data_IF_411445628293
#
_entry.id   IF_411445628293
#
_cell.length_a   1.000
_cell.length_b   1.000
_cell.length_c   1.000
_cell.angle_alpha   90.00
_cell.angle_beta   90.00
_cell.angle_gamma   90.00
#
_symmetry.space_group_name_H-M   'P 1'
#
loop_
_entity.id
_entity.type
_entity.pdbx_description
1 polymer ?
#
# COMPACT_ATOMS: atom_id res chain seq x y z
N UNK A 1 18.32 56.28 -12.42
CA UNK A 1 16.88 55.44 -11.47
C UNK A 1 16.31 54.26 -11.86
N UNK A 2 16.39 54.22 -13.61
CA UNK A 2 15.28 52.93 -13.87
C UNK A 2 16.37 51.37 -14.20
N UNK A 3 17.56 51.73 -14.39
CA UNK A 3 18.84 50.73 -13.87
C UNK A 3 18.78 49.86 -12.69
N UNK A 4 18.66 50.72 -11.58
CA UNK A 4 19.07 50.07 -10.60
C UNK A 4 18.09 49.29 -9.84
N UNK A 5 17.02 49.69 -10.60
CA UNK A 5 15.31 49.30 -9.94
C UNK A 5 15.37 47.26 -11.14
N UNK A 6 15.79 47.88 -12.37
CA UNK A 6 15.88 46.69 -13.15
C UNK A 6 17.17 45.70 -12.51
N UNK A 7 18.18 46.24 -11.75
CA UNK A 7 19.38 44.54 -11.42
C UNK A 7 19.25 44.59 -10.32
N UNK A 8 17.74 45.12 -9.81
CA UNK A 8 17.44 44.51 -8.02
C UNK A 8 15.96 43.56 -8.21
N UNK A 9 15.46 43.22 -9.33
CA UNK A 9 14.52 42.75 -9.78
C UNK A 9 15.17 41.50 -10.63
N UNK A 10 16.11 41.83 -11.26
CA UNK A 10 16.77 40.73 -11.92
C UNK A 10 17.45 39.65 -10.69
N UNK A 11 18.33 40.33 -9.34
CA UNK A 11 18.53 39.42 -8.77
C UNK A 11 17.93 39.05 -7.41
N UNK A 12 16.36 39.46 -7.83
CA UNK A 12 15.27 39.15 -6.57
C UNK A 12 14.88 37.57 -7.66
N UNK A 13 14.66 37.48 -8.90
CA UNK A 13 13.79 37.08 -9.97
C UNK A 13 14.85 35.34 -9.66
N UNK A 14 16.41 35.97 -9.77
CA UNK A 14 17.48 34.97 -9.75
C UNK A 14 17.57 34.01 -8.51
N UNK A 15 17.42 34.84 -7.24
CA UNK A 15 17.28 34.28 -6.01
C UNK A 15 16.26 33.58 -5.64
N UNK A 16 14.95 33.86 -6.47
CA UNK A 16 13.39 33.05 -6.30
C UNK A 16 13.60 31.99 -7.42
N UNK A 17 14.17 32.43 -8.11
CA UNK A 17 14.47 30.81 -9.20
C UNK A 17 15.50 29.79 -8.58
N UNK A 18 16.77 30.31 -7.73
CA UNK A 18 17.78 29.38 -7.28
C UNK A 18 17.41 29.05 -5.82
N UNK A 19 16.24 29.69 -5.49
CA UNK A 19 15.58 28.74 -4.35
C UNK A 19 14.81 28.05 -4.32
N UNK A 20 13.69 28.23 -5.64
CA UNK A 20 12.78 27.23 -6.34
C UNK A 20 13.41 25.93 -6.72
N UNK A 21 14.96 26.34 -7.21
CA UNK A 21 15.79 24.77 -7.58
C UNK A 21 16.22 24.14 -6.61
N UNK A 22 16.65 24.51 -5.68
CA UNK A 22 17.54 23.87 -4.79
C UNK A 22 16.39 23.35 -3.49
N UNK A 23 14.99 23.81 -3.67
CA UNK A 23 14.43 23.68 -2.31
C UNK A 23 13.76 22.12 -2.23
N UNK A 24 14.04 21.44 -3.47
CA UNK A 24 13.50 19.59 -3.54
C UNK A 24 14.80 19.52 -2.97
N UNK A 25 15.55 19.81 -2.93
CA UNK A 25 16.96 19.09 -2.68
C UNK A 25 17.13 19.64 -1.05
N UNK A 26 16.67 20.42 -0.79
CA UNK A 26 17.27 20.96 0.61
C UNK A 26 15.53 20.38 1.45
N UNK A 27 14.36 20.19 1.08
CA UNK A 27 13.56 19.12 1.66
C UNK A 27 14.05 17.58 1.80
N UNK A 28 14.66 16.99 1.16
CA UNK A 28 14.58 15.65 0.65
C UNK A 28 16.27 15.64 1.88
N UNK A 29 17.14 16.59 1.79
CA UNK A 29 17.98 16.06 2.59
C UNK A 29 17.39 16.87 4.17
N UNK A 30 16.64 17.85 4.61
CA UNK A 30 16.21 17.86 5.53
C UNK A 30 15.16 16.29 6.71
N UNK A 31 14.21 15.75 5.23
CA UNK A 31 13.55 14.32 5.21
C UNK A 31 14.26 13.63 6.47
N UNK A 32 15.59 13.48 4.94
CA UNK A 32 16.57 12.34 5.34
C UNK A 32 17.14 12.39 6.56
N UNK A 33 17.54 13.42 6.80
CA UNK A 33 18.21 13.65 8.26
C UNK A 33 17.19 13.64 9.52
N UNK A 34 15.68 14.04 9.16
CA UNK A 34 14.86 14.13 10.17
C UNK A 34 14.53 12.15 10.59
N UNK A 35 14.37 11.39 9.73
CA UNK A 35 14.56 9.96 9.70
C UNK A 35 15.50 9.55 10.12
N UNK A 36 16.53 9.36 9.63
CA UNK A 36 17.83 8.66 9.98
C UNK A 36 18.91 8.85 10.93
N UNK A 37 18.44 10.38 11.79
CA UNK A 37 19.33 10.66 12.65
C UNK A 37 19.28 9.66 13.79
N UNK A 38 19.80 9.85 14.60
CA UNK A 38 19.65 8.80 16.57
C UNK A 38 18.50 8.93 17.14
N UNK A 39 17.77 10.16 17.02
CA UNK A 39 16.43 10.29 17.90
C UNK A 39 15.19 9.80 17.28
N UNK A 40 15.47 10.10 16.01
CA UNK A 40 14.37 9.77 15.00
C UNK A 40 12.91 8.58 15.21
N UNK A 41 13.43 7.85 16.18
CA UNK A 41 12.72 6.40 16.46
C UNK A 41 12.62 5.32 15.61
N UNK A 42 13.47 5.76 14.25
CA UNK A 42 13.81 4.39 13.26
C UNK A 42 14.04 3.39 13.58
N UNK A 43 15.05 3.42 14.59
CA UNK A 43 15.74 2.29 14.89
C UNK A 43 14.64 1.13 15.67
N UNK A 44 13.84 1.57 16.41
CA UNK A 44 12.51 0.76 16.65
C UNK A 44 11.55 0.18 15.79
N UNK A 45 11.39 1.05 14.39
CA UNK A 45 10.58 0.11 13.08
C UNK A 45 11.21 -0.71 12.31
N UNK A 46 12.93 -0.46 12.20
CA UNK A 46 13.78 -1.20 11.73
C UNK A 46 14.34 -2.15 12.68
N UNK A 47 14.05 -2.46 13.68
CA UNK A 47 14.45 -3.60 14.86
C UNK A 47 14.25 -4.86 14.46
N UNK A 48 15.12 -5.84 14.45
CA UNK A 48 15.09 -7.12 14.11
C UNK A 48 13.57 -7.95 14.89
N UNK A 49 13.21 -8.51 14.49
CA UNK A 49 11.79 -9.27 14.90
C UNK A 49 12.20 -11.06 14.36
N UNK A 50 11.29 -12.04 15.13
CA UNK A 50 10.84 -12.75 14.76
C UNK A 50 9.64 -13.36 15.09
N UNK A 51 8.69 -13.79 13.81
CA UNK A 51 7.69 -14.01 14.09
C UNK A 51 7.36 -15.39 15.07
N UNK A 52 5.85 -14.41 16.06
CA UNK A 52 5.49 -15.68 16.94
C UNK A 52 4.70 -16.68 16.48
N UNK A 53 4.68 -17.72 17.83
CA UNK A 53 3.61 -18.82 16.65
C UNK A 53 2.47 -18.62 16.54
N UNK A 54 1.82 -17.09 17.08
CA UNK A 54 0.42 -17.10 16.76
C UNK A 54 0.82 -16.50 15.29
N UNK A 55 1.61 -15.52 15.37
CA UNK A 55 1.29 -14.77 13.73
C UNK A 55 1.91 -15.70 12.97
N UNK A 56 2.74 -17.11 13.06
CA UNK A 56 2.61 -17.61 12.35
C UNK A 56 1.61 -18.97 11.89
N UNK A 57 0.56 -19.42 12.86
CA UNK A 57 -0.55 -19.76 12.74
C UNK A 57 -1.48 -18.87 12.00
N UNK A 58 -1.28 -17.63 12.27
CA UNK A 58 -2.11 -16.61 11.45
C UNK A 58 -1.84 -16.81 10.05
N UNK A 59 -0.41 -16.42 9.26
CA UNK A 59 -0.33 -16.67 8.48
C UNK A 59 -0.31 -18.06 7.49
N UNK A 60 -0.46 -18.89 8.20
CA UNK A 60 -0.50 -20.52 7.87
C UNK A 60 -2.62 -20.48 7.88
N UNK A 61 -2.88 -19.82 8.27
CA UNK A 61 -4.35 -20.44 8.31
C UNK A 61 -4.82 -21.18 9.20
N UNK A 62 -3.82 -21.67 10.68
CA UNK A 62 -3.84 -22.70 11.66
C UNK A 62 -4.59 -22.00 12.46
N UNK A 63 -4.52 -22.96 13.46
CA UNK A 63 -5.69 -22.26 14.94
C UNK A 63 -4.32 -21.49 15.57
N UNK A 64 -4.95 -20.78 16.57
CA UNK A 64 -3.75 -19.88 17.04
C UNK A 64 -3.45 -21.09 18.58
N UNK A 65 -2.55 -20.66 19.32
CA UNK A 65 -1.78 -20.98 20.12
C UNK A 65 -3.00 -20.64 21.82
N UNK A 66 -3.34 -21.84 22.27
CA UNK A 66 -4.04 -21.79 23.47
C UNK A 66 -6.04 -21.95 23.06
N UNK A 67 -5.97 -21.60 21.38
CA UNK A 67 -7.46 -21.93 21.64
C UNK A 67 -8.36 -23.45 21.40
N UNK A 68 -9.27 -24.02 22.65
CA UNK A 68 -9.98 -24.75 22.07
C UNK A 68 -10.98 -24.82 21.05
N UNK A 69 -10.84 -26.62 21.08
CA UNK A 69 -11.49 -26.56 19.86
C UNK A 69 -12.99 -26.62 20.32
N UNK A 70 -13.61 -25.86 19.40
CA UNK A 70 -15.14 -25.79 19.53
C UNK A 70 -15.42 -26.96 18.41
N UNK A 71 -16.59 -27.15 18.54
CA UNK A 71 -17.35 -28.14 17.92
C UNK A 71 -18.20 -27.71 16.89
N UNK A 72 -18.20 -25.89 16.83
CA UNK A 72 -19.14 -25.12 15.77
C UNK A 72 -17.57 -24.32 15.42
N UNK A 73 -16.70 -25.04 15.06
CA UNK A 73 -15.83 -24.25 13.69
C UNK A 73 -16.40 -24.21 12.42
N UNK A 74 -16.97 -23.41 12.32
CA UNK A 74 -17.50 -23.65 10.66
C UNK A 74 -16.14 -22.59 9.89
N UNK A 75 -15.95 -23.01 9.11
CA UNK A 75 -14.65 -22.80 8.23
C UNK A 75 -15.55 -21.79 7.13
N UNK A 76 -15.73 -20.84 7.74
CA UNK A 76 -16.63 -19.51 6.23
C UNK A 76 -14.95 -18.82 6.13
N UNK A 77 -14.57 -19.07 5.35
CA UNK A 77 -13.21 -18.60 4.27
C UNK A 77 -13.41 -16.85 4.25
N UNK A 78 -12.52 -16.16 4.14
CA UNK A 78 -12.54 -14.62 3.45
C UNK A 78 -12.88 -15.32 2.37
N UNK A 79 -13.17 -14.39 1.52
CA UNK A 79 -13.94 -14.09 0.32
C UNK A 79 -12.63 -14.00 -0.54
N UNK A 80 -11.74 -14.32 -1.80
CA UNK A 80 -11.04 -14.26 -2.78
C UNK A 80 -11.27 -13.33 -3.24
N UNK A 81 -11.83 -11.86 -2.84
CA UNK A 81 -11.96 -10.98 -3.79
C UNK A 81 -11.08 -9.72 -3.58
N UNK A 82 -10.81 -9.28 -4.76
CA UNK A 82 -9.52 -7.66 -4.41
C UNK A 82 -10.15 -6.28 -4.42
N UNK A 83 -10.14 -5.60 -3.60
CA UNK A 83 -9.93 -4.12 -3.33
C UNK A 83 -9.06 -3.20 -3.65
N UNK A 84 -9.49 -2.17 -4.79
CA UNK A 84 -8.60 -1.38 -4.82
C UNK A 84 -9.37 -0.09 -4.84
N UNK A 85 -8.67 1.17 -4.42
CA UNK A 85 -9.06 2.32 -4.69
C UNK A 85 -8.12 3.31 -5.15
N UNK A 86 -8.57 4.12 -6.15
CA UNK A 86 -7.80 4.96 -7.17
C UNK A 86 -8.51 6.48 -7.14
N UNK A 87 -8.16 7.58 -7.55
CA UNK A 87 -7.94 8.38 -8.04
C UNK A 87 -9.28 9.25 -7.35
N UNK A 88 -9.26 9.30 -6.04
CA UNK A 88 -10.48 10.05 -5.47
C UNK A 88 -10.35 11.78 -5.33
N UNK A 89 -9.40 12.39 -5.97
CA UNK A 89 -9.42 13.80 -6.11
C UNK A 89 -8.88 13.84 -7.82
N UNK A 90 -9.35 15.18 -8.21
CA UNK A 90 -8.72 15.53 -9.74
C UNK A 90 -7.33 15.56 -9.88
N UNK A 91 -5.94 15.18 -10.71
CA UNK A 91 -5.20 15.24 -10.46
C UNK A 91 -4.25 16.32 -11.66
N UNK A 92 -5.46 16.98 -12.01
CA UNK A 92 -4.87 18.61 -12.50
C UNK A 92 -5.50 19.51 -11.80
N UNK A 93 -6.18 19.15 -10.42
CA UNK A 93 -6.53 20.10 -9.81
C UNK A 93 -5.18 19.96 -8.59
N UNK A 94 -4.71 18.67 -8.37
CA UNK A 94 -3.87 18.48 -7.76
C UNK A 94 -2.81 17.12 -8.11
N UNK A 95 -1.51 18.07 -8.62
CA UNK A 95 -0.70 16.90 -9.83
C UNK A 95 -0.35 16.20 -8.56
N UNK A 96 0.06 16.39 -6.89
CA UNK A 96 0.58 15.29 -6.40
C UNK A 96 -0.25 14.40 -5.96
N UNK A 97 -1.36 13.46 -6.24
CA UNK A 97 -2.15 13.07 -6.09
C UNK A 97 -1.92 11.73 -7.18
N UNK A 98 -1.31 12.13 -8.61
CA UNK A 98 -1.08 11.36 -9.45
C UNK A 98 -1.66 10.69 -10.76
N UNK A 99 -1.78 10.02 -11.69
CA UNK A 99 -2.62 9.51 -12.66
C UNK A 99 -2.19 8.21 -13.01
N UNK A 100 -3.06 7.09 -13.18
CA UNK A 100 -3.12 5.97 -13.11
C UNK A 100 -1.66 5.46 -14.33
N UNK A 101 -0.88 5.11 -13.50
CA UNK A 101 0.39 5.14 -14.39
C UNK A 101 0.51 3.60 -14.28
N UNK A 102 1.92 3.18 -14.99
CA UNK A 102 2.55 2.04 -15.30
C UNK A 102 2.91 1.44 -13.64
N UNK A 103 3.43 1.97 -12.35
CA UNK A 103 2.71 1.27 -11.06
C UNK A 103 1.59 0.85 -10.50
N UNK A 104 0.57 1.54 -10.83
CA UNK A 104 -0.57 1.37 -10.50
C UNK A 104 -0.96 -0.16 -10.96
N UNK A 105 -0.66 0.08 -12.65
CA UNK A 105 -0.91 -1.47 -13.21
C UNK A 105 -0.35 -2.11 -12.91
N UNK A 106 0.78 -2.57 -12.60
CA UNK A 106 1.67 -3.47 -11.64
C UNK A 106 1.27 -3.90 -10.41
N UNK A 107 0.57 -2.93 -10.04
CA UNK A 107 0.16 -3.74 -8.23
C UNK A 107 -1.14 -4.16 -8.47
N UNK A 108 -1.91 -3.12 -9.62
CA UNK A 108 -2.94 -4.77 -10.37
C UNK A 108 -3.18 -5.96 -10.58
N UNK A 109 -1.89 -5.83 -11.56
CA UNK A 109 -1.50 -6.74 -12.29
C UNK A 109 -0.90 -8.10 -11.31
N UNK A 110 -0.32 -7.64 -9.86
CA UNK A 110 0.30 -8.51 -9.45
C UNK A 110 -1.09 -9.33 -8.14
N UNK A 111 -1.84 -8.54 -8.29
CA UNK A 111 -3.39 -9.51 -7.73
C UNK A 111 -3.96 -10.23 -8.73
N UNK A 112 -3.67 -9.94 -9.93
CA UNK A 112 -4.29 -11.01 -10.86
C UNK A 112 -3.59 -12.22 -10.84
N UNK A 113 -2.08 -12.22 -11.10
CA UNK A 113 -0.92 -12.95 -10.72
C UNK A 113 -0.81 -14.20 -9.90
N UNK A 114 -0.48 -13.39 -8.84
CA UNK A 114 -0.72 -13.88 -7.36
C UNK A 114 -2.05 -14.97 -6.48
N UNK A 115 -3.06 -13.49 -6.38
CA UNK A 115 -4.28 -14.35 -5.75
C UNK A 115 -4.89 -14.97 -6.76
N UNK A 116 -5.08 -14.75 -7.73
CA UNK A 116 -6.18 -15.67 -8.96
C UNK A 116 -7.58 -15.36 -8.30
N UNK A 117 -8.18 -14.19 -7.97
CA UNK A 117 -9.51 -14.00 -7.68
C UNK A 117 -10.49 -14.30 -7.93
N UNK A 118 -11.82 -14.38 -7.52
CA UNK A 118 -12.27 -14.25 -8.10
C UNK A 118 -13.25 -13.21 -8.82
N UNK A 119 -12.82 -12.18 -8.57
CA UNK A 119 -13.03 -11.05 -8.79
C UNK A 119 -12.14 -9.92 -8.34
N UNK A 120 -12.00 -8.50 -9.22
CA UNK A 120 -10.93 -7.47 -8.70
C UNK A 120 -12.02 -6.37 -8.89
N UNK A 121 -12.22 -5.40 -8.04
CA UNK A 121 -12.88 -4.12 -7.59
C UNK A 121 -11.70 -2.87 -7.80
N UNK A 122 -11.74 -2.18 -8.53
CA UNK A 122 -10.88 -1.20 -8.83
C UNK A 122 -12.15 -0.03 -8.69
N UNK A 123 -11.89 0.62 -7.36
CA UNK A 123 -13.06 1.43 -7.45
C UNK A 123 -12.46 2.84 -7.24
N UNK A 124 -13.11 4.15 -7.97
CA UNK A 124 -12.36 4.92 -9.09
C UNK A 124 -13.50 6.38 -8.63
N UNK A 125 -12.83 7.61 -8.61
CA UNK A 125 -13.36 8.97 -9.36
C UNK A 125 -12.84 9.20 -10.79
N UNK A 126 -11.59 9.50 -10.64
CA UNK A 126 -11.31 10.11 -11.95
C UNK A 126 -10.05 9.14 -12.12
N UNK A 127 -10.82 8.26 -13.48
CA UNK A 127 -9.38 7.53 -14.00
C UNK A 127 -9.72 7.42 -15.76
N UNK A 128 -10.75 8.41 -16.34
CA UNK A 128 -10.30 8.43 -17.73
C UNK A 128 -9.22 9.48 -18.32
N UNK A 129 -8.81 9.48 -19.21
CA UNK A 129 -7.81 10.51 -19.69
C UNK A 129 -8.31 11.34 -20.98
N UNK A 130 -9.16 12.72 -20.59
CA UNK A 130 -8.39 13.21 -19.22
C UNK A 130 -8.98 13.33 -18.32
N UNK A 131 -8.59 13.75 -16.97
CA UNK A 131 -9.69 13.43 -15.94
C UNK A 131 -10.69 13.71 -15.83
N UNK A 132 -11.87 12.61 -15.52
CA UNK A 132 -13.53 13.46 -15.18
C UNK A 132 -14.04 12.61 -14.35
N UNK A 133 -14.29 13.25 -13.13
CA UNK A 133 -15.94 12.85 -12.67
C UNK A 133 -17.15 12.21 -12.54
N UNK A 134 -17.49 12.42 -13.88
CA UNK A 134 -18.45 12.25 -14.98
C UNK A 134 -18.15 10.65 -15.02
N UNK A 135 -19.99 9.63 -14.83
CA UNK A 135 -19.19 8.63 -14.93
C UNK A 135 -19.73 8.18 -16.05
N UNK A 136 -20.27 8.99 -17.22
CA UNK A 136 -20.25 8.73 -18.35
C UNK A 136 -18.55 8.67 -19.27
N UNK A 137 -17.97 9.59 -18.50
CA UNK A 137 -16.67 9.31 -19.38
C UNK A 137 -16.00 7.93 -19.05
N UNK A 138 -15.13 7.62 -20.33
CA UNK A 138 -15.07 6.16 -20.54
C UNK A 138 -13.23 6.34 -19.48
N UNK A 139 -13.39 5.20 -18.87
CA UNK A 139 -12.13 5.03 -18.29
C UNK A 139 -10.66 4.40 -18.90
N UNK A 140 -11.36 3.72 -20.12
CA UNK A 140 -10.51 3.16 -20.69
C UNK A 140 -9.84 3.72 -21.97
N UNK A 141 -9.77 5.38 -21.50
CA UNK A 141 -9.18 5.96 -22.66
C UNK A 141 -7.62 6.10 -21.89
N UNK A 142 -7.43 5.30 -20.48
CA UNK A 142 -6.44 5.32 -19.98
C UNK A 142 -6.16 3.75 -20.49
N UNK A 143 -5.14 4.10 -20.97
CA UNK A 143 -4.21 2.81 -21.91
C UNK A 143 -3.53 1.19 -20.59
N UNK A 144 -3.58 1.76 -19.56
CA UNK A 144 -3.24 0.76 -18.83
C UNK A 144 -4.47 0.20 -18.00
N UNK A 145 -5.80 0.76 -17.62
CA UNK A 145 -6.88 0.61 -17.84
C UNK A 145 -7.53 -0.23 -18.80
N UNK A 146 -7.42 -0.10 -19.91
CA UNK A 146 -7.83 -0.94 -21.13
C UNK A 146 -7.08 -2.07 -21.18
N UNK A 147 -5.86 -2.25 -20.90
CA UNK A 147 -5.13 -3.82 -20.55
C UNK A 147 -5.73 -4.07 -19.35
N UNK A 148 -5.88 -4.08 -18.06
CA UNK A 148 -6.25 -4.08 -17.47
C UNK A 148 -7.88 -5.01 -17.79
N UNK A 149 -8.90 -3.97 -18.07
CA UNK A 149 -9.69 -4.05 -18.39
C UNK A 149 -10.93 -5.83 -18.52
N UNK A 150 -10.09 -6.61 -18.94
CA UNK A 150 -10.53 -7.97 -18.53
C UNK A 150 -10.24 -8.63 -17.61
N UNK A 151 -9.78 -7.81 -16.55
CA UNK A 151 -9.44 -8.88 -15.31
C UNK A 151 -10.15 -8.14 -13.92
N UNK A 152 -10.78 -7.06 -14.41
CA UNK A 152 -11.65 -6.15 -13.26
C UNK A 152 -12.60 -5.91 -13.63
N UNK A 153 -13.67 -5.28 -12.74
CA UNK A 153 -14.85 -4.69 -12.36
C UNK A 153 -14.48 -3.15 -12.10
N UNK A 154 -14.76 -2.13 -13.27
CA UNK A 154 -14.68 -1.00 -12.55
C UNK A 154 -16.23 -0.53 -11.92
N UNK A 155 -15.88 0.14 -10.96
CA UNK A 155 -16.52 0.86 -9.26
C UNK A 155 -16.73 2.42 -9.45
N UNK A 156 -17.24 3.22 -10.04
CA UNK A 156 -17.25 4.85 -10.12
C UNK A 156 -18.20 5.10 -8.24
N UNK A 157 -17.16 6.14 -8.24
CA UNK A 157 -17.83 6.79 -6.89
C UNK A 157 -18.00 8.18 -7.37
N UNK A 158 -18.75 9.10 -7.38
CA UNK A 158 -18.73 10.66 -7.75
C UNK A 158 -17.91 11.09 -6.78
N UNK A 159 -17.55 12.33 -6.70
CA UNK A 159 -17.30 12.99 -5.98
C UNK A 159 -18.48 13.11 -4.80
N UNK A 160 -18.12 12.97 -3.30
CA UNK A 160 -19.10 13.27 -2.60
C UNK A 160 -19.01 14.50 -1.49
N UNK A 161 -20.12 14.94 -0.98
CA UNK A 161 -20.48 16.45 -0.13
C UNK A 161 -19.81 15.80 1.30
N UNK A 162 -18.99 14.67 1.49
CA UNK A 162 -18.63 14.03 2.56
C UNK A 162 -17.33 15.37 3.40
N UNK A 163 -18.09 16.15 4.23
CA UNK A 163 -17.03 16.60 4.79
C UNK A 163 -15.71 15.95 5.81
N UNK A 164 -14.92 15.32 4.32
CA UNK A 164 -13.90 14.27 5.26
C UNK A 164 -12.66 15.08 4.38
N UNK A 165 -11.57 15.06 4.83
CA UNK A 165 -10.40 15.23 4.49
C UNK A 165 -10.33 14.11 3.78
N UNK A 166 -9.84 13.87 2.41
CA UNK A 166 -9.87 13.07 1.23
C UNK A 166 -9.04 11.44 1.89
N UNK A 167 -8.06 12.17 2.66
CA UNK A 167 -6.99 10.63 3.32
C UNK A 167 -8.25 9.63 3.84
N UNK A 168 -9.18 10.11 4.91
CA UNK A 168 -9.96 9.38 5.57
C UNK A 168 -11.02 8.89 4.79
N UNK A 169 -11.06 9.68 3.77
CA UNK A 169 -12.01 8.68 2.31
C UNK A 169 -11.69 7.65 1.83
N UNK A 170 -10.98 7.50 2.05
CA UNK A 170 -9.87 5.99 1.51
C UNK A 170 -10.07 5.55 2.42
N UNK A 171 -9.65 5.82 3.55
CA UNK A 171 -9.95 4.88 5.11
C UNK A 171 -11.20 3.91 5.22
N UNK A 172 -11.74 4.99 4.74
CA UNK A 172 -13.46 4.80 5.16
C UNK A 172 -14.02 3.99 4.21
N UNK A 173 -13.75 3.97 2.89
CA UNK A 173 -13.99 3.58 2.05
C UNK A 173 -13.49 1.84 1.73
N UNK A 174 -12.19 1.86 2.69
CA UNK A 174 -11.51 0.66 2.37
C UNK A 174 -12.13 -0.38 3.48
N UNK A 175 -12.82 0.24 4.40
CA UNK A 175 -13.48 -0.57 5.59
C UNK A 175 -15.09 -0.99 5.23
N UNK A 176 -15.46 0.05 4.44
CA UNK A 176 -16.99 -0.24 4.06
C UNK A 176 -17.26 -1.40 3.17
N UNK A 177 -15.82 -1.41 2.37
CA UNK A 177 -16.06 -2.30 0.71
C UNK A 177 -15.91 -3.45 1.38
N UNK A 178 -14.34 -4.02 2.53
CA UNK A 178 -14.60 -4.98 3.33
C UNK A 178 -15.94 -5.61 4.29
N UNK A 179 -16.61 -4.66 4.29
CA UNK A 179 -17.62 -5.03 5.27
C UNK A 179 -18.63 -5.46 4.79
N UNK A 180 -18.99 -4.39 3.77
CA UNK A 180 -20.16 -5.01 2.93
C UNK A 180 -20.26 -6.54 1.82
N UNK A 181 -18.88 -6.48 1.22
CA UNK A 181 -18.11 -7.89 0.31
C UNK A 181 -17.44 -8.79 1.14
N UNK A 182 -16.78 -8.24 2.11
CA UNK A 182 -15.74 -9.01 2.83
C UNK A 182 -14.37 -9.01 1.28
N UNK A 183 -13.02 -9.93 1.62
CA UNK A 183 -12.34 -9.89 0.94
C UNK A 183 -10.76 -9.68 1.54
N UNK A 184 -10.12 -9.17 0.28
CA UNK A 184 -8.78 -8.28 0.42
C UNK A 184 -8.72 -7.26 0.04
N UNK A 185 -8.28 -6.52 0.65
CA UNK A 185 -7.96 -4.62 -0.10
C UNK A 185 -6.23 -4.72 -0.01
N UNK A 186 -6.02 -3.83 -0.59
CA UNK A 186 -4.80 -3.29 -1.43
C UNK A 186 -4.75 -2.56 -1.67
N UNK A 187 -3.74 -1.57 -1.20
CA UNK A 187 -3.07 -0.13 -1.79
C UNK A 187 -2.91 0.06 -2.96
N UNK A 188 -3.11 1.00 -3.58
CA UNK A 188 -2.77 0.86 -5.31
C UNK A 188 -1.29 0.85 -5.70
N UNK A 189 -0.48 0.84 -4.57
CA UNK A 189 1.52 0.54 -4.50
C UNK A 189 1.36 -0.45 -3.98
N UNK A 190 0.65 -1.62 -3.02
CA UNK A 190 0.53 -2.36 -2.69
C UNK A 190 0.73 -4.03 -3.58
N UNK A 191 1.51 -4.98 -4.16
CA UNK A 191 2.22 -5.51 -4.85
C UNK A 191 1.61 -6.87 -3.71
N UNK A 192 0.55 -8.09 -4.53
CA UNK A 192 0.47 -9.05 -3.74
C UNK A 192 1.63 -10.17 -4.90
N UNK A 193 2.40 -10.34 -3.83
CA UNK A 193 3.73 -11.47 -4.34
C UNK A 193 3.28 -12.86 -4.18
N UNK A 194 2.81 -12.92 -3.24
CA UNK A 194 2.37 -14.71 -3.15
C UNK A 194 0.74 -14.93 -3.33
N UNK A 195 0.26 -16.27 -3.50
CA UNK A 195 -1.88 -16.71 -2.61
C UNK A 195 -1.39 -16.21 -1.40
N UNK A 196 -2.77 -15.99 -1.19
CA UNK A 196 -3.09 -15.76 0.48
C UNK A 196 -3.96 -16.54 0.74
N UNK A 197 -3.57 -18.13 0.59
CA UNK A 197 -3.94 -19.01 1.12
C UNK A 197 -4.53 -19.39 2.51
N UNK A 198 -3.55 -19.27 3.30
CA UNK A 198 -2.98 -19.26 4.65
C UNK A 198 -4.47 -18.04 5.29
N UNK A 199 -4.38 -16.94 4.89
CA UNK A 199 -4.85 -15.58 5.04
C UNK A 199 -6.44 -16.11 4.97
N UNK A 200 -6.64 -16.39 3.49
CA UNK A 200 -7.84 -16.24 3.62
C UNK A 200 -8.75 -17.56 4.00
N UNK A 201 -7.82 -18.80 4.86
CA UNK A 201 -8.37 -20.05 5.59
C UNK A 201 -8.39 -19.40 6.91
N UNK A 202 -7.95 -17.94 7.50
CA UNK A 202 -8.34 -18.10 8.89
C UNK A 202 -9.37 -18.26 9.65
N UNK A 203 -9.79 -18.81 10.47
CA UNK A 203 -11.04 -19.39 11.27
C UNK A 203 -11.86 -18.04 12.29
N UNK A 204 -12.44 -18.66 12.34
CA UNK A 204 -13.51 -17.68 13.77
C UNK A 204 -12.94 -18.14 14.74
N UNK A 205 -13.14 -17.49 16.05
CA UNK A 205 -13.26 -15.93 15.08
C UNK A 205 -12.77 -15.05 14.86
N UNK A 206 -11.47 -15.29 14.50
CA UNK A 206 -10.71 -14.24 13.93
C UNK A 206 -11.60 -13.52 12.63
N UNK A 207 -11.83 -12.18 12.46
CA UNK A 207 -12.57 -11.38 11.50
C UNK A 207 -12.18 -10.59 10.77
N UNK A 208 -10.73 -10.96 10.96
CA UNK A 208 -10.19 -9.63 10.28
C UNK A 208 -8.53 -10.33 10.00
N UNK A 209 -7.83 -10.01 9.31
CA UNK A 209 -6.19 -10.25 9.17
C UNK A 209 -5.52 -9.12 8.70
N UNK A 210 -4.48 -8.59 9.71
CA UNK A 210 -4.04 -7.01 9.99
C UNK A 210 -2.46 -7.40 9.49
N UNK A 211 -1.41 -6.91 9.30
CA UNK A 211 0.07 -6.91 9.32
C UNK A 211 0.32 -5.84 10.56
N UNK A 212 1.49 -6.41 11.00
CA UNK A 212 2.63 -5.22 11.52
C UNK A 212 3.38 -4.23 10.94
N UNK A 213 3.22 -2.89 10.86
CA UNK A 213 3.79 -2.45 10.13
C UNK A 213 5.31 -2.33 10.16
N UNK A 214 6.16 -2.14 11.62
CA UNK A 214 7.28 -2.44 11.52
C UNK A 214 7.77 -3.20 12.70
N UNK A 215 8.99 -3.46 12.95
CA UNK A 215 9.72 -4.49 13.56
C UNK A 215 8.95 -4.16 15.20
N UNK A 216 9.17 -2.93 15.82
CA UNK A 216 8.33 -2.76 17.13
C UNK A 216 6.87 -3.18 17.27
N UNK A 217 6.19 -3.46 16.27
CA UNK A 217 4.85 -3.93 16.42
C UNK A 217 3.82 -2.79 17.16
N UNK A 218 4.30 -1.59 17.02
CA UNK A 218 4.07 -0.50 17.60
C UNK A 218 2.61 -0.41 16.78
N UNK A 219 1.99 -0.86 15.54
CA UNK A 219 0.71 -0.69 14.99
C UNK A 219 0.34 -1.78 13.96
N UNK A 220 -1.13 -1.75 13.59
CA UNK A 220 -1.62 -3.01 12.61
C UNK A 220 -1.55 -2.12 11.10
N UNK A 221 -1.25 -1.83 10.06
CA UNK A 221 -1.56 -1.01 9.23
C UNK A 221 -2.82 -1.51 7.81
N UNK A 222 -3.39 -0.50 7.57
CA UNK A 222 -4.75 -0.83 6.91
C UNK A 222 -4.45 -0.62 5.34
N UNK A 223 -3.16 -0.82 4.88
CA UNK A 223 -2.87 -0.28 3.26
C UNK A 223 -2.83 -2.25 2.53
N UNK A 224 -3.05 -3.06 3.40
CA UNK A 224 -3.27 -4.37 3.37
C UNK A 224 -4.16 -5.34 4.33
N UNK A 225 -5.19 -5.66 4.09
CA UNK A 225 -6.32 -5.97 4.83
C UNK A 225 -6.82 -7.42 4.38
N UNK A 226 -7.20 -8.58 5.29
CA UNK A 226 -8.38 -9.25 4.90
C UNK A 226 -9.65 -9.65 5.81
N UNK A 227 -10.48 -9.67 5.07
CA UNK A 227 -11.60 -9.51 6.29
C UNK A 227 -12.86 -10.23 5.77
N UNK A 228 -13.28 -10.83 6.69
CA UNK A 228 -14.76 -11.56 6.41
C UNK A 228 -15.52 -10.47 5.99
N UNK A 229 -17.04 -10.77 4.99
CA UNK A 229 -18.21 -9.77 4.90
C UNK A 229 -18.80 -9.58 6.53
N UNK A 230 -19.53 -8.39 6.82
CA UNK A 230 -20.01 -8.51 8.38
C UNK A 230 -19.00 -8.32 9.55
N UNK A 231 -17.68 -8.40 8.74
CA UNK A 231 -17.09 -8.43 9.95
C UNK A 231 -16.99 -7.43 11.34
N UNK A 232 -16.78 -8.21 12.53
CA UNK A 232 -17.55 -7.20 14.02
C UNK A 232 -16.67 -6.45 14.19
N UNK A 233 -15.30 -6.43 13.33
CA UNK A 233 -14.08 -5.64 14.20
C UNK A 233 -14.01 -4.49 13.04
N UNK A 234 -14.21 -4.79 11.59
CA UNK A 234 -14.50 -4.17 10.35
C UNK A 234 -15.57 -2.88 10.96
N UNK A 235 -16.90 -3.51 11.32
CA UNK A 235 -17.79 -2.60 11.89
C UNK A 235 -17.84 -1.89 12.97
N UNK A 236 -16.68 -2.07 14.04
CA UNK A 236 -15.98 -1.46 15.21
C UNK A 236 -15.60 -0.26 15.01
N UNK A 237 -14.08 -0.52 13.70
CA UNK A 237 -13.36 0.11 13.31
C UNK A 237 -13.98 1.44 12.87
N UNK A 238 -14.61 0.92 12.16
CA UNK A 238 -15.17 2.36 10.74
C UNK A 238 -16.72 3.04 11.44
N UNK A 239 -16.91 2.35 12.73
CA UNK A 239 -17.83 3.36 13.70
C UNK A 239 -17.17 4.54 14.09
N UNK A 240 -15.99 4.54 14.59
CA UNK A 240 -14.98 5.73 15.20
C UNK A 240 -14.44 6.36 14.34
N UNK A 241 -15.06 6.41 13.20
CA UNK A 241 -14.60 7.33 11.82
C UNK A 241 -16.04 8.53 12.29
N UNK A 242 -16.89 8.30 12.66
CA UNK A 242 -18.07 8.89 12.94
C UNK A 242 -17.75 10.35 13.22
N UNK A 243 -17.37 10.44 14.49
CA UNK A 243 -16.89 11.57 15.78
C UNK A 243 -15.37 12.16 15.61
N UNK A 244 -14.78 11.92 14.64
CA UNK A 244 -13.27 12.49 14.51
C UNK A 244 -13.00 13.54 13.91
N UNK A 245 -12.65 14.71 14.89
CA UNK A 245 -11.87 15.83 14.14
C UNK A 245 -10.47 15.22 13.10
N UNK A 246 -10.55 15.47 12.35
CA UNK A 246 -9.80 14.95 10.81
C UNK A 246 -8.66 16.05 10.55
N UNK A 247 -8.68 16.63 11.18
CA UNK A 247 -7.57 17.96 11.11
C UNK A 247 -6.51 17.92 11.96
N UNK A 248 -6.54 16.95 13.18
CA UNK A 248 -5.59 16.86 14.02
C UNK A 248 -4.46 15.13 13.83
N UNK A 249 -4.71 14.46 13.07
CA UNK A 249 -4.39 13.12 13.13
C UNK A 249 -4.55 11.94 11.74
N UNK A 250 -3.25 12.35 11.27
CA UNK A 250 -3.44 11.53 9.48
C UNK A 250 -3.42 9.69 10.12
N UNK A 251 -2.36 9.13 10.81
CA UNK A 251 -1.70 7.75 10.95
C UNK A 251 -2.59 7.17 12.07
N UNK A 252 -2.88 8.20 12.96
CA UNK A 252 -3.61 7.26 14.50
C UNK A 252 -4.09 6.34 13.78
N UNK A 253 -5.51 6.83 12.72
CA UNK A 253 -6.73 5.93 12.96
C UNK A 253 -6.59 4.76 11.76
N UNK A 254 -5.56 4.37 10.70
CA UNK A 254 -4.82 3.89 10.00
C UNK A 254 -3.89 2.87 10.37
N UNK A 255 -3.19 3.03 11.24
CA UNK A 255 -2.31 2.29 11.94
C UNK A 255 -2.26 1.84 13.16
N UNK A 256 -2.40 3.15 14.55
CA UNK A 256 -2.51 3.04 16.05
C UNK A 256 -3.71 2.10 16.40
N UNK A 257 -5.03 3.06 16.03
CA UNK A 257 -6.49 2.59 16.44
C UNK A 257 -6.41 1.56 16.30
N UNK A 258 -6.28 0.21 15.23
CA UNK A 258 -6.69 -0.58 14.90
C UNK A 258 -5.77 -1.95 15.55
N UNK A 259 -4.52 -1.01 16.17
CA UNK A 259 -3.77 -1.63 16.75
C UNK A 259 -4.21 -1.43 18.71
N UNK A 260 -4.73 -0.52 18.65
CA UNK A 260 -5.58 -1.12 20.48
C UNK A 260 -6.72 -1.37 20.15
N UNK A 261 -7.53 -1.58 19.09
CA UNK A 261 -8.57 -2.44 19.01
C UNK A 261 -8.51 -3.73 19.05
N UNK A 262 -7.14 -4.28 18.40
CA UNK A 262 -6.65 -5.06 18.69
C UNK A 262 -6.25 -5.90 20.15
N UNK A 263 -5.99 -5.25 20.97
CA UNK A 263 -5.60 -5.36 22.27
C UNK A 263 -7.28 -5.27 23.40
N UNK A 264 -7.88 -4.93 23.03
CA UNK A 264 -9.32 -4.42 23.65
C UNK A 264 -10.11 -5.99 22.66
N UNK A 265 -9.88 -6.48 21.72
CA UNK A 265 -10.66 -7.70 20.96
C UNK A 265 -9.57 -8.43 20.73
N UNK A 266 -9.10 -8.82 21.14
CA UNK A 266 -7.63 -9.90 20.58
C UNK A 266 -8.44 -11.42 19.83
N UNK A 267 -9.67 -11.97 20.40
CA UNK A 267 -9.91 -12.71 19.75
C UNK A 267 -10.48 -12.48 18.06
N UNK A 268 -11.02 -11.03 18.14
CA UNK A 268 -11.45 -10.50 16.21
C UNK A 268 -10.52 -10.59 15.49
N UNK A 269 -8.92 -10.28 15.90
CA UNK A 269 -7.89 -10.40 15.07
C UNK A 269 -7.15 -11.28 14.78
N UNK A 270 -6.72 -11.61 13.61
CA UNK A 270 -5.65 -12.68 13.15
C UNK A 270 -4.10 -11.66 12.55
N UNK A 271 -2.95 -11.56 13.63
CA UNK A 271 -1.99 -10.66 13.09
C UNK A 271 -1.23 -11.33 12.62
N UNK A 272 -0.43 -10.75 12.05
CA UNK A 272 0.84 -11.28 11.19
C UNK A 272 1.72 -10.39 11.42
N UNK A 273 3.35 -10.89 11.39
CA UNK A 273 4.01 -10.32 11.96
C UNK A 273 4.58 -9.39 10.29
N UNK A 274 5.49 -8.27 10.68
CA UNK A 274 5.84 -7.44 9.78
C UNK A 274 6.33 -8.01 7.96
N UNK A 275 7.25 -8.64 8.16
CA UNK A 275 7.73 -9.84 7.35
C UNK A 275 6.49 -10.52 6.31
N UNK A 276 5.34 -10.47 6.52
CA UNK A 276 4.33 -11.00 5.61
C UNK A 276 3.53 -9.75 4.92
N UNK A 277 3.40 -8.62 5.43
CA UNK A 277 2.97 -7.83 4.88
C UNK A 277 3.49 -6.71 4.38
N UNK A 278 4.10 -5.90 5.66
CA UNK A 278 5.17 -4.66 5.85
C UNK A 278 6.53 -3.97 5.73
N UNK A 279 7.39 -5.56 5.71
CA UNK A 279 8.95 -5.24 5.25
C UNK A 279 8.87 -5.75 3.60
N UNK A 280 9.66 -4.48 2.98
CA UNK A 280 10.17 -3.47 3.49
C UNK A 280 9.75 -2.48 4.26
N UNK A 281 9.81 -1.81 5.51
CA UNK A 281 8.81 -0.75 6.22
C UNK A 281 9.33 0.23 5.08
N UNK A 282 8.83 1.70 5.36
CA UNK A 282 8.50 3.27 4.90
C UNK A 282 10.03 4.18 5.30
N UNK A 283 10.55 3.43 6.13
CA UNK A 283 12.00 4.07 6.64
C UNK A 283 13.12 3.89 5.69
N UNK A 284 14.03 5.32 4.87
CA UNK A 284 14.47 5.69 4.37
C UNK A 284 15.51 4.47 3.92
N UNK A 285 16.48 3.86 4.67
CA UNK A 285 17.17 2.75 4.66
C UNK A 285 16.22 1.77 4.18
N UNK A 286 15.52 1.47 4.38
CA UNK A 286 14.58 0.33 3.96
C UNK A 286 14.10 0.85 2.08
N UNK A 287 13.99 1.41 1.91
CA UNK A 287 13.54 1.97 0.63
C UNK A 287 14.42 2.22 -0.31
N UNK A 288 15.65 2.33 0.32
CA UNK A 288 17.11 2.67 -0.52
C UNK A 288 17.76 1.03 -0.99
N UNK A 289 17.83 0.08 0.15
CA UNK A 289 17.79 -0.81 0.38
C UNK A 289 16.76 -2.38 -1.00
N UNK A 290 15.35 -1.31 -1.08
CA UNK A 290 14.99 -1.68 -2.32
C UNK A 290 15.20 -1.54 -3.92
N UNK A 291 15.28 -0.43 -3.74
CA UNK A 291 15.47 0.26 -5.08
C UNK A 291 17.10 0.86 -5.25
N UNK A 292 18.04 0.00 -4.31
CA UNK A 292 19.35 -0.05 -4.31
C UNK A 292 19.88 -0.87 -5.71
N UNK A 293 20.80 -0.38 -6.58
CA UNK A 293 21.49 -1.50 -8.17
C UNK A 293 22.19 -2.18 -7.45
N UNK A 294 22.35 -3.38 -7.94
CA UNK A 294 22.33 -5.07 -7.17
C UNK A 294 23.49 -4.92 -8.38
N UNK A 295 24.83 -5.43 -8.29
CA UNK A 295 25.94 -6.06 -8.68
C UNK A 295 25.11 -7.71 -9.72
N UNK A 296 26.02 -8.31 -10.09
CA UNK A 296 25.59 -9.31 -10.86
C UNK A 296 25.40 -10.40 -9.93
N UNK A 297 26.50 -10.60 -8.50
CA UNK A 297 25.99 -11.55 -8.10
C UNK A 297 24.89 -11.66 -6.96
N UNK A 298 25.00 -10.12 -6.40
CA UNK A 298 23.82 -9.77 -5.72
C UNK A 298 22.33 -10.23 -6.48
N UNK A 299 22.40 -9.90 -7.67
CA UNK A 299 20.83 -9.99 -8.60
C UNK A 299 20.59 -11.59 -8.68
N UNK A 300 22.08 -12.25 -8.79
CA UNK A 300 21.71 -13.68 -9.01
C UNK A 300 21.40 -14.32 -7.74
N UNK A 301 21.75 -14.02 -6.34
CA UNK A 301 21.63 -14.65 -5.53
C UNK A 301 19.83 -14.35 -5.48
N UNK A 302 19.49 -12.78 -5.44
CA UNK A 302 18.28 -12.79 -5.30
C UNK A 302 16.93 -12.98 -6.31
N UNK A 303 17.13 -13.28 -7.05
CA UNK A 303 16.32 -13.98 -8.59
C UNK A 303 16.61 -15.36 -7.89
N UNK A 304 17.19 -15.88 -7.33
CA UNK A 304 17.29 -17.33 -6.80
C UNK A 304 17.04 -17.66 -5.43
N UNK A 305 16.55 -16.31 -4.86
CA UNK A 305 15.67 -16.35 -3.62
C UNK A 305 14.16 -16.35 -3.64
N UNK A 306 13.89 -15.23 -4.76
CA UNK A 306 12.69 -15.19 -5.54
C UNK A 306 12.07 -16.44 -5.70
N UNK A 307 12.90 -17.03 -6.27
CA UNK A 307 12.48 -18.59 -7.25
C UNK A 307 12.20 -19.65 -6.06
N UNK A 308 12.81 -19.61 -4.99
CA UNK A 308 12.76 -20.16 -3.93
C UNK A 308 11.49 -19.89 -3.20
N UNK A 309 10.70 -19.02 -3.04
CA UNK A 309 10.15 -18.42 -2.19
C UNK A 309 8.59 -18.28 -2.94
N UNK A 310 8.50 -18.40 -3.97
CA UNK A 310 7.56 -18.58 -5.05
C UNK A 310 6.96 -16.94 -5.38
N UNK A 311 8.11 -16.17 -5.66
CA UNK A 311 7.72 -14.31 -5.71
C UNK A 311 8.54 -13.82 -5.00
N UNK A 312 8.64 -13.91 -3.69
CA UNK A 312 8.64 -12.99 -2.56
C UNK A 312 10.33 -12.75 -2.37
N UNK A 313 11.14 -11.96 -1.84
CA UNK A 313 11.95 -11.62 -1.04
C UNK A 313 12.48 -12.91 -0.13
N UNK A 314 11.16 -12.89 0.59
CA UNK A 314 11.29 -14.22 2.07
C UNK A 314 10.51 -15.28 2.03
N UNK A 315 10.95 -16.27 3.18
CA UNK A 315 9.71 -17.04 3.44
C UNK A 315 7.69 -16.56 3.26
N UNK A 316 7.95 -15.81 4.44
CA UNK A 316 6.91 -15.17 5.19
C UNK A 316 6.35 -14.18 4.52
N UNK A 317 6.49 -13.45 3.12
CA UNK A 317 6.12 -12.38 2.37
C UNK A 317 5.68 -12.89 1.75
N UNK A 318 4.26 -12.03 1.93
CA UNK A 318 2.75 -12.84 1.15
C UNK A 318 2.77 -11.47 0.15
N UNK A 319 3.23 -10.09 0.24
CA UNK A 319 3.01 -8.74 -0.25
C UNK A 319 4.10 -7.85 -0.17
N UNK A 320 4.50 -6.47 -0.86
CA UNK A 320 5.34 -5.81 -0.79
C UNK A 320 4.57 -4.63 -0.60
N UNK A 321 4.28 -3.54 0.34
CA UNK A 321 3.96 -2.17 0.21
C UNK A 321 5.53 -1.18 -0.51
N UNK A 322 5.19 -0.32 -1.74
CA UNK A 322 6.04 0.26 -2.37
C UNK A 322 6.16 1.49 -1.41
N UNK A 323 5.32 2.17 -0.57
CA UNK A 323 5.75 3.61 0.37
C UNK A 323 5.40 4.36 -0.59
N UNK A 324 4.81 4.55 -1.53
CA UNK A 324 4.40 5.46 -2.84
C UNK A 324 4.88 7.29 -2.16
N UNK A 325 4.29 7.49 -0.93
CA UNK A 325 4.38 8.61 -0.43
C UNK A 325 5.83 9.19 0.23
N UNK A 326 6.67 7.78 -0.07
CA UNK A 326 8.27 7.97 0.54
C UNK A 326 9.17 7.36 -0.73
N UNK A 327 8.55 6.74 -1.08
CA UNK A 327 9.40 6.15 -3.13
C UNK A 327 9.07 6.83 -3.89
N UNK A 328 8.33 7.55 -4.16
CA UNK A 328 7.67 8.03 -5.46
C UNK A 328 8.81 9.16 -6.04
N UNK A 329 8.99 9.94 -5.46
CA UNK A 329 9.97 11.23 -6.43
C UNK A 329 11.27 10.23 -6.37
N UNK A 330 11.85 9.45 -6.05
CA UNK A 330 13.02 9.07 -5.56
C UNK A 330 13.21 7.67 -6.73
N UNK A 331 12.21 6.74 -6.59
CA UNK A 331 12.34 5.23 -7.50
C UNK A 331 11.75 5.22 -8.54
N UNK A 332 10.49 5.44 -8.23
CA UNK A 332 9.24 4.83 -8.77
C UNK A 332 8.58 5.82 -9.81
N UNK A 333 8.74 7.47 -9.80
CA UNK A 333 8.23 8.26 -10.92
C UNK A 333 8.20 8.25 -12.19
N UNK A 334 9.82 7.69 -12.74
CA UNK A 334 10.41 7.70 -13.48
C UNK A 334 10.21 5.57 -13.90
N UNK A 335 9.41 4.78 -13.40
CA UNK A 335 9.26 3.27 -13.71
C UNK A 335 8.90 3.24 -15.17
N UNK A 336 9.23 2.10 -15.91
CA UNK A 336 9.40 1.99 -16.83
C UNK A 336 9.09 0.11 -17.15
N UNK A 337 8.36 -0.22 -18.07
CA UNK A 337 8.74 -1.58 -18.98
C UNK A 337 10.35 -1.64 -18.92
N UNK A 338 10.65 -1.06 -20.04
CA UNK A 338 12.08 -0.77 -19.91
C UNK A 338 13.03 -1.09 -18.78
N UNK A 339 13.20 -0.54 -17.63
CA UNK A 339 13.34 0.10 -16.81
C UNK A 339 13.84 -0.89 -16.18
N UNK A 340 12.51 -1.71 -15.40
CA UNK A 340 12.05 -2.55 -14.63
C UNK A 340 12.91 -4.12 -15.43
N UNK A 341 12.36 -4.04 -16.19
CA UNK A 341 13.36 -5.85 -17.10
C UNK A 341 14.70 -5.06 -17.63
N UNK A 342 15.25 -4.10 -17.46
CA UNK A 342 16.90 -3.78 -17.59
C UNK A 342 17.82 -3.77 -16.80
N UNK A 343 17.18 -2.96 -15.48
CA UNK A 343 17.87 -2.17 -14.07
C UNK A 343 17.82 -3.72 -12.79
N UNK A 344 18.83 -4.31 -12.32
CA UNK A 344 18.53 -5.23 -11.23
C UNK A 344 18.53 -4.68 -10.32
N UNK A 345 17.06 -4.05 -9.36
CA UNK A 345 16.78 -4.00 -7.92
C UNK A 345 16.13 -4.83 -7.27
N UNK A 346 16.32 -5.03 -6.19
CA UNK A 346 14.97 -6.00 -5.12
C UNK A 346 13.57 -5.68 -5.62
N UNK A 347 13.10 -4.53 -5.75
CA UNK A 347 12.00 -4.27 -6.13
C UNK A 347 11.83 -4.46 -7.91
N UNK A 348 12.68 -4.22 -8.76
CA UNK A 348 12.50 -4.49 -10.23
C UNK A 348 12.36 -5.96 -10.41
N UNK A 349 13.09 -6.68 -9.53
CA UNK A 349 13.31 -7.99 -9.49
C UNK A 349 11.81 -8.62 -9.07
N UNK A 350 11.16 -8.35 -7.78
CA UNK A 350 10.10 -9.03 -7.63
C UNK A 350 8.81 -8.77 -8.52
N UNK A 351 8.92 -7.32 -9.04
CA UNK A 351 7.57 -7.01 -10.08
C UNK A 351 8.10 -7.49 -11.28
N UNK A 352 9.05 -7.91 -11.85
CA UNK A 352 9.71 -8.27 -13.35
C UNK A 352 8.16 -9.76 -14.01
N UNK A 353 7.50 -10.25 -12.54
CA UNK A 353 6.96 -11.13 -12.98
C UNK A 353 5.23 -11.06 -13.50
N UNK A 354 5.11 -9.58 -13.38
CA UNK A 354 3.85 -9.22 -13.58
C UNK A 354 4.19 -8.69 -14.51
N UNK A 355 5.01 -8.09 -15.32
CA UNK A 355 5.13 -7.62 -16.76
C UNK A 355 4.42 -8.54 -17.69
N UNK A 356 3.61 -7.96 -18.70
CA UNK A 356 3.44 -8.90 -20.07
C UNK A 356 4.26 -8.93 -21.21
N UNK A 357 4.61 -9.69 -22.10
CA UNK A 357 5.50 -9.77 -22.75
C UNK A 357 5.37 -9.41 -23.74
N UNK A 358 4.36 -8.13 -23.80
CA UNK A 358 4.63 -6.83 -24.83
C UNK A 358 4.57 -5.76 -24.34
N UNK A 359 4.80 -5.61 -23.09
CA UNK A 359 5.77 -4.25 -22.79
C UNK A 359 7.01 -4.13 -22.65
#
# INVERSE_FOLDING_TARGET
MVARNAYRLLALVSAIALLYLLAPGVYYAADYVRQTNPFSGQKYIEQAFEASESELACLQGQKLPGESQSQNDKVDPIPNVVHFIFGLKNPYENPGVGRFDFLSYLAVRSAVVSLKPEAIYLHYTYLSEPPSPDASADPLTNPWIQRLKPHIKLAHHPPGERKTHYAHLSDTMRLEFLLEKGGIYLDIDAFALRPFDGVLATRSPHDIVLGAEGGNRWGLCNAIMAARANSTFVARWLKLYDDVDFTREWNYHSVLLPKELAEEHPDEVCALAPDAFFWPTWTWRHIDWMHEPLNREAAKYWKGEIDRHGGSLFNNQLAYHAWSQMAYDRYLKHLTPTTVRMKDTRFNLIVRRFLEDDL
#
